data_IF_885496049205
#
_entry.id   IF_885496049205
#
_cell.length_a   1.000
_cell.length_b   1.000
_cell.length_c   1.000
_cell.angle_alpha   90.00
_cell.angle_beta   90.00
_cell.angle_gamma   90.00
#
_symmetry.space_group_name_H-M   'P 1'
#
loop_
_entity.id
_entity.type
_entity.pdbx_description
1 polymer ?
#
# COMPACT_ATOMS: atom_id res chain seq x y z
N UNK A 1 -20.38 10.88 -37.05
CA UNK A 1 -18.49 10.14 -36.13
C UNK A 1 -19.64 10.69 -34.85
N UNK A 2 -19.20 9.54 -33.92
CA UNK A 2 -19.48 9.68 -32.39
C UNK A 2 -18.36 10.16 -32.15
N UNK A 3 -18.94 11.73 -31.25
CA UNK A 3 -17.96 12.47 -30.84
C UNK A 3 -17.18 11.39 -29.52
N UNK A 4 -16.17 11.43 -28.99
CA UNK A 4 -15.57 10.84 -27.58
C UNK A 4 -15.24 12.64 -26.80
N UNK A 5 -15.64 12.34 -25.79
CA UNK A 5 -15.38 13.48 -24.63
C UNK A 5 -14.01 13.12 -23.61
N UNK A 6 -12.90 13.26 -24.02
CA UNK A 6 -11.72 12.93 -23.21
C UNK A 6 -11.71 14.17 -22.00
N UNK A 7 -11.87 13.90 -20.93
CA UNK A 7 -11.06 14.79 -19.62
C UNK A 7 -10.40 15.49 -20.28
N UNK A 8 -10.66 17.18 -19.56
CA UNK A 8 -9.15 18.02 -19.77
C UNK A 8 -7.97 17.63 -18.93
N UNK A 9 -6.82 17.47 -19.70
CA UNK A 9 -5.71 17.37 -18.64
C UNK A 9 -5.37 18.74 -17.99
N UNK A 10 -5.58 18.39 -16.49
CA UNK A 10 -4.79 19.76 -16.16
C UNK A 10 -3.16 20.51 -16.55
N UNK A 11 -2.44 21.64 -16.24
CA UNK A 11 -1.32 21.82 -16.52
C UNK A 11 -0.05 20.87 -16.47
N UNK A 12 -0.21 20.32 -14.90
CA UNK A 12 1.30 19.90 -14.48
C UNK A 12 0.74 18.28 -15.62
N UNK A 13 -0.41 17.64 -16.25
CA UNK A 13 -0.59 16.58 -17.35
C UNK A 13 0.18 16.97 -18.43
N UNK A 14 -0.19 18.08 -18.98
CA UNK A 14 -0.36 18.89 -20.04
C UNK A 14 1.23 19.11 -20.61
N UNK A 15 1.94 19.58 -19.37
CA UNK A 15 3.97 20.06 -19.00
C UNK A 15 4.06 18.59 -19.54
N UNK A 16 3.85 17.34 -18.94
CA UNK A 16 4.42 16.06 -18.66
C UNK A 16 4.25 15.79 -20.60
N UNK A 17 3.46 15.67 -20.80
CA UNK A 17 2.77 15.24 -22.27
C UNK A 17 3.39 16.03 -23.37
N UNK A 18 3.92 17.27 -23.50
CA UNK A 18 4.31 18.33 -24.26
C UNK A 18 5.74 17.73 -24.32
N UNK A 19 6.50 18.02 -23.15
CA UNK A 19 7.99 17.31 -22.66
C UNK A 19 8.19 16.41 -23.70
N UNK A 20 7.55 15.25 -23.35
CA UNK A 20 7.41 14.10 -23.58
C UNK A 20 7.30 13.73 -25.07
N UNK A 21 7.32 14.52 -26.11
CA UNK A 21 6.97 14.37 -27.48
C UNK A 21 8.69 14.60 -28.20
N UNK A 22 9.75 14.90 -27.34
CA UNK A 22 10.62 14.81 -28.02
C UNK A 22 11.75 13.59 -27.55
N UNK A 23 11.13 13.10 -26.51
CA UNK A 23 11.38 11.68 -25.69
C UNK A 23 10.97 10.28 -26.07
N UNK A 24 11.42 9.26 -26.87
CA UNK A 24 10.44 7.47 -26.65
C UNK A 24 10.24 7.12 -25.59
N UNK A 25 11.29 7.30 -24.58
CA UNK A 25 11.08 6.45 -23.47
C UNK A 25 10.89 7.51 -22.11
N UNK A 26 9.88 7.92 -21.15
CA UNK A 26 9.69 8.48 -20.81
C UNK A 26 8.95 7.99 -18.93
N UNK A 27 9.82 8.11 -18.10
CA UNK A 27 9.49 7.46 -16.92
C UNK A 27 8.86 8.95 -16.36
N UNK A 28 7.30 8.75 -15.55
CA UNK A 28 6.64 9.87 -14.70
C UNK A 28 6.27 9.79 -13.38
N UNK A 29 7.63 10.02 -12.50
CA UNK A 29 7.59 10.29 -11.11
C UNK A 29 6.09 10.67 -10.83
N UNK A 30 5.17 10.09 -10.03
CA UNK A 30 4.03 11.05 -9.67
C UNK A 30 3.52 11.34 -8.26
N UNK A 31 3.27 11.90 -7.28
CA UNK A 31 2.82 11.95 -6.12
C UNK A 31 1.41 11.10 -6.68
N UNK A 32 1.15 10.61 -5.26
CA UNK A 32 -1.05 10.42 -5.12
C UNK A 32 -1.57 11.42 -5.69
N UNK A 33 -2.89 11.16 -5.81
CA UNK A 33 -3.59 11.97 -6.24
C UNK A 33 -3.23 12.78 -7.49
N UNK A 34 -1.94 12.75 -8.14
CA UNK A 34 -1.61 13.75 -9.47
C UNK A 34 -2.53 13.80 -10.70
N UNK A 35 -3.50 12.17 -10.71
CA UNK A 35 -3.68 11.83 -11.70
C UNK A 35 -3.26 11.05 -12.96
N UNK A 36 -2.37 9.95 -11.94
CA UNK A 36 -1.70 9.07 -12.91
C UNK A 36 -2.64 8.02 -13.70
N UNK A 37 -2.94 7.52 -13.72
CA UNK A 37 -4.43 6.79 -14.16
C UNK A 37 -5.02 7.27 -15.61
N UNK A 38 -5.69 8.93 -15.02
CA UNK A 38 -6.36 9.71 -15.95
C UNK A 38 -5.60 9.94 -17.28
N UNK A 39 -4.21 10.35 -17.25
CA UNK A 39 -3.42 10.66 -17.70
C UNK A 39 -3.35 9.55 -18.60
N UNK A 40 -2.55 8.77 -18.21
CA UNK A 40 -1.84 6.86 -18.85
C UNK A 40 -3.47 7.11 -19.46
N UNK A 41 -5.26 6.97 -18.85
CA UNK A 41 -6.07 6.36 -19.85
C UNK A 41 -6.25 7.81 -21.29
N UNK A 42 -6.09 8.34 -21.18
CA UNK A 42 -6.08 10.14 -22.00
C UNK A 42 -5.17 9.79 -23.37
N UNK A 43 -4.16 9.24 -22.62
CA UNK A 43 -2.49 9.07 -23.93
C UNK A 43 -3.62 7.24 -24.48
N UNK A 44 -3.78 6.61 -23.88
CA UNK A 44 -4.60 5.28 -24.45
C UNK A 44 -5.72 5.13 -25.60
N UNK A 45 -6.72 6.42 -24.75
CA UNK A 45 -7.90 6.70 -26.02
C UNK A 45 -7.31 7.59 -27.11
N UNK A 46 -6.35 8.66 -27.08
CA UNK A 46 -5.85 9.54 -28.21
C UNK A 46 -4.49 8.34 -28.99
N UNK A 47 -3.94 7.87 -28.51
CA UNK A 47 -3.22 7.07 -29.41
C UNK A 47 -4.40 5.36 -30.18
N UNK A 48 -4.93 5.27 -29.63
CA UNK A 48 -6.24 4.37 -29.82
C UNK A 48 -7.22 4.83 -31.26
N UNK A 49 -6.83 6.51 -31.29
CA UNK A 49 -8.18 6.86 -31.93
C UNK A 49 -7.36 7.17 -32.74
N UNK A 50 -6.11 8.01 -33.02
CA UNK A 50 -4.75 8.25 -33.90
C UNK A 50 -5.20 7.39 -34.93
N UNK A 51 -4.91 7.79 -36.50
CA UNK A 51 -4.62 6.52 -37.45
C UNK A 51 -2.97 6.56 -37.86
N UNK A 52 -2.38 5.60 -37.95
CA UNK A 52 -1.54 4.77 -38.10
C UNK A 52 -0.99 4.54 -39.39
N UNK A 53 0.45 4.81 -40.16
CA UNK A 53 -0.28 3.52 -41.49
C UNK A 53 0.90 2.20 -41.16
N UNK A 54 0.00 1.53 -41.71
CA UNK A 54 0.53 -0.15 -41.21
C UNK A 54 2.20 -0.36 -42.15
N UNK A 55 3.24 -0.57 -41.41
CA UNK A 55 4.22 -1.05 -42.67
C UNK A 55 3.93 -2.09 -43.37
N UNK A 56 4.27 -1.98 -44.84
CA UNK A 56 3.84 -2.83 -45.44
C UNK A 56 2.56 -3.29 -46.40
N UNK A 57 1.68 -2.10 -45.65
CA UNK A 57 0.51 -1.83 -46.41
C UNK A 57 0.28 -0.50 -46.42
N UNK A 58 -0.95 -0.13 -47.27
CA UNK A 58 -1.19 1.33 -48.02
C UNK A 58 -2.52 1.32 -47.17
N UNK A 59 -2.62 1.14 -46.04
CA UNK A 59 -3.81 1.26 -45.31
C UNK A 59 -3.60 2.33 -43.73
N UNK A 60 -4.35 3.24 -43.14
CA UNK A 60 -4.10 3.59 -42.38
C UNK A 60 -4.90 3.23 -41.08
N UNK A 61 -4.46 2.92 -39.77
CA UNK A 61 -5.46 2.38 -38.69
C UNK A 61 -5.86 2.87 -37.70
N UNK A 62 -6.21 2.63 -36.67
CA UNK A 62 -6.30 3.30 -34.74
C UNK A 62 -5.04 2.35 -34.74
N UNK A 63 -4.65 3.18 -33.62
CA UNK A 63 -3.15 2.52 -33.19
C UNK A 63 -3.46 1.39 -32.09
N UNK A 64 -2.41 0.87 -31.79
CA UNK A 64 -2.23 -0.58 -31.15
C UNK A 64 -1.74 -0.05 -29.73
N UNK A 65 -2.12 -0.07 -28.41
CA UNK A 65 -1.76 0.24 -27.61
C UNK A 65 -2.05 -0.87 -26.26
N UNK A 66 -0.55 -0.80 -25.49
CA UNK A 66 -0.21 -1.81 -24.52
C UNK A 66 -0.57 -0.67 -23.27
N UNK A 67 -1.02 -1.55 -22.45
CA UNK A 67 -1.34 -1.04 -21.01
C UNK A 67 -0.42 -2.50 -19.79
N UNK A 68 0.27 -1.78 -19.75
CA UNK A 68 0.55 -3.06 -18.30
C UNK A 68 0.53 -2.58 -17.04
N UNK A 69 0.24 -3.42 -16.15
CA UNK A 69 -0.32 -3.55 -14.59
C UNK A 69 0.57 -4.47 -14.09
N UNK A 70 0.83 -3.87 -12.84
CA UNK A 70 1.46 -5.27 -11.71
C UNK A 70 0.19 -6.03 -11.32
N UNK A 71 -1.12 -5.73 -11.06
CA UNK A 71 -2.57 -6.70 -10.62
C UNK A 71 -3.30 -6.60 -11.37
N UNK A 72 -4.14 -7.67 -10.96
CA UNK A 72 -5.56 -7.50 -11.76
C UNK A 72 -6.43 -6.43 -11.52
N UNK A 73 -6.45 -6.12 -10.17
CA UNK A 73 -7.71 -5.24 -9.74
C UNK A 73 -7.12 -3.72 -10.71
N UNK A 74 -5.66 -3.16 -10.87
CA UNK A 74 -5.38 -1.77 -11.52
C UNK A 74 -5.86 -1.93 -13.03
N UNK A 75 -5.56 -3.38 -13.35
CA UNK A 75 -6.11 -3.43 -14.52
C UNK A 75 -7.65 -3.10 -15.02
N UNK A 76 -8.29 -3.74 -14.14
CA UNK A 76 -9.76 -3.41 -14.07
C UNK A 76 -10.15 -2.18 -14.25
N UNK A 77 -9.55 -1.53 -13.27
CA UNK A 77 -10.07 -0.23 -12.71
C UNK A 77 -9.90 0.65 -14.17
N UNK A 78 -8.60 0.43 -14.81
CA UNK A 78 -8.82 1.17 -16.39
C UNK A 78 -9.24 1.03 -16.96
N UNK A 79 -9.46 -0.40 -17.01
CA UNK A 79 -10.76 -1.06 -18.02
C UNK A 79 -12.22 -0.18 -18.28
N UNK A 80 -12.29 -0.46 -16.84
CA UNK A 80 -13.59 0.09 -16.66
C UNK A 80 -13.74 1.87 -17.28
N UNK A 81 -12.78 2.75 -17.42
CA UNK A 81 -12.61 3.92 -17.59
C UNK A 81 -12.59 4.21 -19.08
N UNK A 82 -11.76 3.13 -19.54
CA UNK A 82 -11.36 3.13 -21.16
C UNK A 82 -12.39 2.70 -22.09
N UNK A 83 -13.19 1.21 -21.19
CA UNK A 83 -14.84 1.02 -22.09
C UNK A 83 -15.89 1.88 -21.94
N UNK A 84 -15.95 2.85 -20.45
CA UNK A 84 -16.82 3.58 -20.71
C UNK A 84 -16.95 4.88 -21.63
N UNK A 85 -15.67 5.98 -21.77
CA UNK A 85 -15.14 6.56 -22.73
C UNK A 85 -14.94 6.05 -24.55
N UNK A 86 -14.94 4.59 -24.78
CA UNK A 86 -14.72 4.15 -26.11
C UNK A 86 -15.69 3.41 -26.30
N UNK A 87 -17.12 3.44 -25.68
CA UNK A 87 -18.26 3.14 -25.49
C UNK A 87 -18.55 3.15 -27.08
N UNK A 88 -18.74 4.60 -27.37
CA UNK A 88 -19.35 4.85 -28.66
C UNK A 88 -18.22 3.83 -30.28
N UNK A 89 -17.06 3.79 -30.12
CA UNK A 89 -16.05 3.53 -31.09
C UNK A 89 -15.77 1.78 -30.29
N UNK A 90 -16.32 1.25 -29.98
CA UNK A 90 -16.19 -0.22 -29.51
C UNK A 90 -16.53 -1.17 -30.60
N UNK A 91 -15.72 -1.83 -30.95
CA UNK A 91 -16.02 -3.07 -31.52
C UNK A 91 -16.40 -4.19 -31.10
N UNK A 92 -15.46 -4.68 -30.57
CA UNK A 92 -15.38 -5.74 -29.47
C UNK A 92 -14.42 -5.83 -28.50
N UNK A 93 -14.77 -6.65 -27.64
CA UNK A 93 -13.99 -7.33 -26.26
C UNK A 93 -13.53 -8.60 -26.47
N UNK A 94 -12.10 -9.15 -26.26
CA UNK A 94 -12.03 -10.28 -26.10
C UNK A 94 -11.39 -10.82 -24.57
N UNK A 95 -11.84 -11.51 -23.59
CA UNK A 95 -11.55 -11.56 -22.46
C UNK A 95 -11.18 -12.64 -22.34
N UNK A 96 -10.67 -13.42 -22.96
CA UNK A 96 -9.40 -14.46 -23.44
C UNK A 96 -8.13 -13.73 -23.30
N UNK A 97 -8.15 -12.73 -24.69
CA UNK A 97 -6.91 -11.90 -24.91
C UNK A 97 -7.00 -10.83 -23.98
N UNK A 98 -7.95 -10.07 -23.45
CA UNK A 98 -7.91 -9.17 -22.81
C UNK A 98 -7.09 -7.68 -23.39
N UNK A 99 -8.01 -8.01 -24.80
CA UNK A 99 -8.40 -6.73 -25.59
C UNK A 99 -9.53 -5.92 -25.98
N UNK A 100 -9.44 -4.59 -25.70
CA UNK A 100 -10.66 -4.26 -26.39
C UNK A 100 -10.10 -3.89 -27.72
N UNK A 101 -10.91 -3.99 -29.25
CA UNK A 101 -11.03 -3.55 -30.53
C UNK A 101 -11.63 -2.43 -30.36
N UNK A 102 -11.48 -1.34 -31.87
CA UNK A 102 -12.19 -0.32 -32.20
C UNK A 102 -12.47 -0.65 -33.52
N UNK A 103 -14.04 0.13 -34.01
CA UNK A 103 -14.08 0.01 -35.41
C UNK A 103 -13.35 0.67 -35.95
N UNK A 104 -12.54 2.10 -35.88
CA UNK A 104 -11.15 2.17 -36.49
C UNK A 104 -10.35 1.41 -37.08
N UNK A 105 -10.04 0.15 -36.36
CA UNK A 105 -9.25 -0.71 -36.38
C UNK A 105 -8.07 -0.41 -35.15
N UNK A 106 -8.29 0.41 -34.20
CA UNK A 106 -7.24 0.40 -32.58
C UNK A 106 -7.79 -0.90 -32.07
N UNK A 107 -6.51 -0.80 -31.21
CA UNK A 107 -6.62 -2.07 -30.61
C UNK A 107 -6.22 -1.86 -28.74
N UNK A 108 -6.39 -1.93 -28.03
CA UNK A 108 -5.97 -2.00 -26.51
C UNK A 108 -5.94 -3.48 -25.79
N UNK A 109 -4.32 -3.94 -25.92
CA UNK A 109 -4.45 -4.73 -24.96
C UNK A 109 -3.97 -4.52 -23.30
N UNK A 110 -4.48 -5.80 -22.62
CA UNK A 110 -4.07 -5.38 -21.09
C UNK A 110 -3.16 -6.41 -20.91
N UNK A 111 -2.43 -6.33 -20.15
CA UNK A 111 -1.11 -7.20 -19.19
C UNK A 111 -0.81 -7.14 -17.61
N UNK A 112 -1.01 -7.91 -17.11
CA UNK A 112 -0.65 -8.11 -15.94
C UNK A 112 0.85 -8.78 -15.83
N UNK A 113 1.41 -8.15 -15.07
CA UNK A 113 3.12 -8.28 -15.33
C UNK A 113 3.31 -9.52 -14.13
N UNK A 114 2.92 -9.43 -13.07
CA UNK A 114 3.59 -10.45 -11.37
C UNK A 114 2.97 -11.52 -12.16
N UNK A 115 2.29 -12.32 -13.36
CA UNK A 115 2.06 -13.88 -13.57
C UNK A 115 2.27 -13.99 -14.91
N UNK A 116 3.23 -13.05 -15.90
CA UNK A 116 3.42 -12.98 -16.98
C UNK A 116 4.79 -12.65 -17.68
N UNK A 117 5.83 -13.61 -16.90
CA UNK A 117 7.09 -13.03 -17.59
C UNK A 117 6.68 -12.91 -19.43
N UNK A 118 6.26 -13.35 -20.06
CA UNK A 118 5.59 -13.26 -21.73
C UNK A 118 5.04 -11.80 -22.06
N UNK A 119 4.79 -10.92 -21.10
CA UNK A 119 3.50 -9.93 -21.05
C UNK A 119 4.49 -9.05 -22.68
N UNK A 120 3.38 -8.94 -23.36
CA UNK A 120 3.56 -8.11 -24.15
C UNK A 120 4.26 -8.89 -25.65
N UNK A 121 5.09 -10.26 -25.52
CA UNK A 121 5.49 -10.80 -26.39
C UNK A 121 4.90 -10.83 -27.54
N UNK A 122 5.69 -10.91 -29.13
CA UNK A 122 4.62 -11.26 -29.86
C UNK A 122 3.95 -10.01 -30.79
N UNK A 123 3.37 -8.94 -29.81
CA UNK A 123 3.19 -7.69 -30.10
C UNK A 123 3.91 -6.38 -30.64
N UNK A 124 3.19 -5.60 -31.68
CA UNK A 124 3.68 -4.54 -31.74
C UNK A 124 2.46 -3.23 -31.28
N UNK A 125 3.39 -2.01 -30.42
CA UNK A 125 2.71 -0.83 -29.43
C UNK A 125 3.03 0.39 -31.10
N UNK A 126 1.88 1.25 -31.22
CA UNK A 126 2.41 2.73 -31.14
C UNK A 126 2.68 2.97 -29.83
N UNK A 127 2.32 2.83 -28.53
CA UNK A 127 2.23 3.44 -27.30
C UNK A 127 2.50 2.21 -25.94
N UNK A 128 3.40 2.32 -25.48
CA UNK A 128 3.30 1.38 -24.36
C UNK A 128 3.29 2.36 -22.98
N UNK A 129 2.21 1.71 -21.73
CA UNK A 129 1.48 2.81 -20.48
C UNK A 129 1.80 1.58 -19.61
N UNK A 130 2.41 1.85 -18.98
CA UNK A 130 2.84 0.78 -17.90
C UNK A 130 2.19 1.51 -16.33
N UNK A 131 1.06 1.12 -15.32
CA UNK A 131 0.77 2.09 -14.04
C UNK A 131 1.70 1.14 -12.55
N UNK A 132 1.57 2.07 -12.35
CA UNK A 132 2.47 1.57 -10.81
C UNK A 132 3.90 0.00 -10.49
N UNK A 133 4.43 1.22 -11.70
CA UNK A 133 5.79 0.30 -12.07
C UNK A 133 6.62 0.45 -11.06
N UNK A 134 6.82 1.07 -10.10
CA UNK A 134 7.48 0.47 -8.49
C UNK A 134 6.99 -0.45 -7.85
N UNK A 135 5.90 -1.02 -8.26
CA UNK A 135 4.99 -1.80 -7.45
C UNK A 135 5.01 -3.12 -7.30
N UNK A 136 6.05 -3.95 -8.13
CA UNK A 136 5.60 -5.27 -9.14
C UNK A 136 5.70 -6.48 -7.37
N UNK A 137 5.35 -7.32 -7.81
CA UNK A 137 5.61 -8.60 -6.76
C UNK A 137 6.77 -8.69 -6.62
N UNK A 138 8.13 -8.75 -7.37
CA UNK A 138 9.49 -8.59 -6.91
C UNK A 138 9.94 -7.69 -8.05
N UNK A 139 10.98 -6.34 -7.42
CA UNK A 139 11.75 -5.44 -7.85
C UNK A 139 12.29 -5.24 -8.96
N UNK A 140 12.48 -6.57 -9.34
CA UNK A 140 13.64 -7.02 -10.49
C UNK A 140 12.47 -7.83 -11.69
N UNK A 141 11.20 -7.54 -11.74
CA UNK A 141 10.21 -8.12 -12.56
C UNK A 141 10.17 -7.21 -13.79
N UNK A 142 10.02 -6.13 -13.67
CA UNK A 142 10.10 -5.38 -15.11
C UNK A 142 11.21 -4.90 -15.56
N UNK A 143 12.27 -5.15 -14.44
CA UNK A 143 13.63 -5.44 -15.01
C UNK A 143 14.28 -6.19 -15.78
N UNK A 144 13.55 -7.45 -16.00
CA UNK A 144 13.89 -8.89 -16.28
C UNK A 144 12.84 -8.58 -17.69
N UNK A 145 11.58 -7.81 -17.75
CA UNK A 145 10.61 -8.53 -18.77
C UNK A 145 10.65 -7.17 -19.92
N UNK A 146 11.03 -6.06 -19.58
CA UNK A 146 11.46 -5.04 -20.19
C UNK A 146 12.32 -5.46 -21.49
N UNK A 147 13.53 -5.41 -21.51
CA UNK A 147 14.16 -6.00 -22.79
C UNK A 147 14.01 -6.99 -23.55
N UNK A 148 13.20 -8.00 -23.05
CA UNK A 148 12.66 -9.16 -23.61
C UNK A 148 11.45 -9.28 -24.12
N UNK A 149 10.69 -8.65 -23.50
CA UNK A 149 9.31 -8.84 -23.80
C UNK A 149 8.35 -7.36 -24.36
N UNK A 150 8.65 -6.70 -23.35
CA UNK A 150 7.79 -4.86 -23.54
C UNK A 150 8.55 -4.52 -24.70
N UNK A 151 10.40 -3.58 -24.15
CA UNK A 151 10.49 -2.87 -25.35
C UNK A 151 10.42 -3.42 -26.78
N UNK A 152 10.73 -4.60 -27.29
CA UNK A 152 10.98 -4.76 -28.52
C UNK A 152 9.71 -4.83 -29.31
N UNK A 153 8.40 -4.50 -28.47
CA UNK A 153 7.15 -4.36 -29.26
C UNK A 153 7.00 -2.90 -30.02
N UNK A 154 8.08 -2.35 -29.33
CA UNK A 154 7.92 -0.99 -29.79
C UNK A 154 8.78 -0.55 -31.21
N UNK A 155 10.14 -1.56 -31.75
CA UNK A 155 11.08 -1.56 -32.46
C UNK A 155 10.20 -0.96 -33.91
N UNK A 156 9.26 -2.19 -34.79
CA UNK A 156 8.87 -1.97 -35.67
C UNK A 156 8.18 -0.38 -35.95
N UNK A 157 7.15 0.12 -35.45
CA UNK A 157 6.45 1.45 -34.88
C UNK A 157 7.36 2.42 -34.43
N UNK A 158 8.71 2.35 -34.17
CA UNK A 158 9.33 3.20 -33.45
C UNK A 158 8.04 4.19 -32.27
N UNK A 159 7.19 3.23 -31.72
CA UNK A 159 6.44 3.31 -30.61
C UNK A 159 7.24 4.08 -29.19
N UNK A 160 6.33 4.86 -28.37
CA UNK A 160 6.93 5.61 -27.51
C UNK A 160 6.48 4.83 -25.62
N UNK A 161 7.07 4.73 -24.59
CA UNK A 161 6.77 4.14 -23.36
C UNK A 161 6.51 5.59 -22.31
N UNK A 162 5.84 5.30 -21.54
CA UNK A 162 5.53 5.97 -20.59
C UNK A 162 5.00 5.17 -19.14
N UNK A 163 6.03 5.18 -18.31
CA UNK A 163 6.40 4.28 -17.15
C UNK A 163 5.56 4.96 -16.04
N UNK A 164 4.47 5.10 -15.00
CA UNK A 164 3.97 5.62 -14.16
C UNK A 164 4.11 5.02 -12.96
N UNK A 165 4.83 5.90 -11.93
CA UNK A 165 4.62 5.17 -10.57
C UNK A 165 5.25 6.66 -9.34
N UNK A 166 4.40 6.23 -8.45
CA UNK A 166 4.95 6.76 -7.17
C UNK A 166 6.00 6.06 -7.00
N UNK A 167 7.21 6.84 -6.56
CA UNK A 167 8.60 5.84 -5.87
C UNK A 167 8.18 4.96 -4.40
N UNK A 168 8.73 4.29 -4.51
CA UNK A 168 8.61 2.75 -3.31
C UNK A 168 10.37 2.81 -3.05
N UNK A 169 10.72 3.71 -2.26
CA UNK A 169 12.10 3.86 -1.45
C UNK A 169 13.34 3.94 -2.87
N UNK A 170 14.52 4.14 -1.97
CA UNK A 170 16.13 3.96 -3.00
C UNK A 170 16.18 2.51 -3.01
N UNK A 171 15.95 2.02 -4.42
CA UNK A 171 16.36 0.12 -4.42
C UNK A 171 16.82 0.55 -6.02
N UNK A 172 18.24 0.38 -6.17
CA UNK A 172 18.52 -0.18 -7.66
C UNK A 172 18.16 -1.63 -8.15
N UNK A 173 17.61 -2.41 -7.54
CA UNK A 173 17.28 -3.59 -8.06
C UNK A 173 15.69 -2.89 -9.01
N UNK A 174 15.03 -1.72 -7.98
CA UNK A 174 13.65 -1.54 -8.06
C UNK A 174 13.77 -1.13 -10.14
N UNK A 175 13.14 -1.80 -10.87
CA UNK A 175 13.05 -1.16 -12.20
C UNK A 175 12.68 0.31 -12.27
N UNK A 176 11.77 0.79 -11.51
CA UNK A 176 11.47 2.24 -11.81
C UNK A 176 12.24 3.64 -11.13
N UNK A 177 12.88 2.85 -10.09
CA UNK A 177 13.99 3.65 -9.31
C UNK A 177 15.32 3.22 -10.59
N UNK A 178 15.47 2.17 -10.89
CA UNK A 178 16.77 2.61 -12.16
C UNK A 178 16.69 3.36 -13.69
N UNK A 179 15.25 3.14 -13.73
CA UNK A 179 14.77 4.15 -15.04
C UNK A 179 15.04 5.52 -15.06
N UNK A 180 14.89 5.79 -13.81
CA UNK A 180 15.10 7.60 -13.11
C UNK A 180 16.01 8.26 -12.93
N UNK A 181 16.93 6.84 -12.86
CA UNK A 181 18.31 7.25 -12.34
C UNK A 181 19.70 6.92 -12.81
N UNK A 182 19.27 5.92 -13.99
CA UNK A 182 20.41 5.12 -14.82
C UNK A 182 19.96 5.70 -16.29
N UNK A 183 20.71 6.95 -16.80
CA UNK A 183 20.69 7.74 -17.96
C UNK A 183 20.85 6.51 -19.02
N UNK A 184 21.91 5.79 -18.80
CA UNK A 184 21.94 4.86 -20.14
C UNK A 184 21.07 3.95 -20.09
N UNK A 185 19.94 3.90 -19.28
CA UNK A 185 18.15 3.11 -19.94
C UNK A 185 17.35 3.62 -20.99
N UNK A 186 18.28 4.67 -21.34
CA UNK A 186 17.15 5.71 -22.12
C UNK A 186 15.92 6.49 -21.70
N UNK A 187 16.00 6.66 -20.75
CA UNK A 187 14.36 6.97 -20.07
C UNK A 187 14.77 8.35 -20.17
N UNK A 188 13.65 9.41 -20.18
CA UNK A 188 13.22 10.94 -19.36
C UNK A 188 12.44 11.20 -18.43
N UNK A 189 13.25 11.45 -17.55
CA UNK A 189 12.35 11.40 -16.14
C UNK A 189 11.74 12.78 -15.96
N UNK A 190 10.61 12.80 -15.89
CA UNK A 190 9.67 13.60 -15.33
C UNK A 190 9.06 13.30 -13.84
N UNK A 191 9.12 14.52 -13.18
CA UNK A 191 8.91 14.80 -11.80
C UNK A 191 7.29 15.40 -11.55
N UNK A 192 6.52 14.93 -10.98
CA UNK A 192 5.23 15.35 -10.94
C UNK A 192 4.25 15.02 -9.81
N UNK A 193 4.53 16.32 -8.74
CA UNK A 193 4.59 16.42 -7.37
C UNK A 193 2.57 16.29 -7.40
N UNK A 194 2.12 16.38 -6.05
CA UNK A 194 0.33 16.24 -6.02
C UNK A 194 0.44 17.36 -5.80
N UNK A 195 1.30 18.82 -5.82
CA UNK A 195 0.89 19.87 -5.58
C UNK A 195 1.08 20.77 -7.27
N UNK A 196 0.96 19.54 -8.12
CA UNK A 196 1.41 20.50 -9.50
C UNK A 196 -0.15 19.61 -9.99
N UNK A 197 -0.60 19.10 -9.43
CA UNK A 197 -2.60 18.83 -9.54
C UNK A 197 -3.58 19.71 -9.11
N UNK A 198 -3.89 21.15 -9.91
CA UNK A 198 -4.79 22.03 -9.34
C UNK A 198 -6.42 21.76 -8.58
N UNK A 199 -6.51 20.60 -8.84
CA UNK A 199 -7.63 19.86 -8.28
C UNK A 199 -7.67 19.32 -6.61
N UNK A 200 -6.53 19.30 -6.24
CA UNK A 200 -6.10 18.84 -4.80
C UNK A 200 -5.83 20.62 -4.18
N UNK A 201 -6.48 21.09 -3.33
CA UNK A 201 -6.76 21.97 -2.79
C UNK A 201 -5.23 22.25 -1.73
N UNK A 202 -4.34 23.35 -2.09
CA UNK A 202 -3.27 23.38 -1.01
C UNK A 202 -3.56 23.07 0.42
N UNK A 203 -4.40 23.49 0.99
CA UNK A 203 -4.89 23.21 2.40
C UNK A 203 -5.16 21.85 2.95
N UNK A 204 -5.68 20.79 1.99
CA UNK A 204 -5.48 19.44 2.12
C UNK A 204 -4.22 18.51 2.00
N UNK A 205 -3.27 19.47 1.31
CA UNK A 205 -2.08 19.06 1.13
C UNK A 205 -1.01 19.21 2.15
N UNK A 206 -1.31 20.38 2.65
CA UNK A 206 -0.58 21.14 4.13
C UNK A 206 -1.25 20.00 5.32
N UNK A 207 -2.49 19.65 5.07
CA UNK A 207 -2.76 18.78 6.30
C UNK A 207 -2.61 17.88 6.27
N UNK A 208 -1.86 17.01 4.93
CA UNK A 208 -1.34 15.71 4.82
C UNK A 208 0.30 16.07 5.10
N UNK A 209 0.80 17.13 4.87
CA UNK A 209 2.08 17.19 5.61
C UNK A 209 2.05 16.94 6.96
N UNK A 210 1.26 17.66 7.41
CA UNK A 210 1.30 18.10 9.04
C UNK A 210 1.07 16.24 9.59
N UNK A 211 0.10 15.68 9.14
CA UNK A 211 0.17 14.39 9.75
C UNK A 211 0.69 13.11 9.43
N UNK A 212 1.49 13.61 8.59
CA UNK A 212 2.20 12.19 7.98
C UNK A 212 3.72 12.59 8.15
N UNK A 213 4.55 11.07 8.76
CA UNK A 213 5.91 11.21 8.47
C UNK A 213 6.66 12.08 7.58
N UNK A 214 7.31 13.03 7.59
CA UNK A 214 8.40 13.55 6.78
C UNK A 214 8.58 13.52 5.41
N UNK A 215 8.68 12.23 5.86
CA UNK A 215 9.69 10.90 4.90
C UNK A 215 8.60 10.38 3.92
N UNK A 216 7.11 10.07 5.15
CA UNK A 216 6.20 9.43 3.78
C UNK A 216 5.40 10.62 3.06
N UNK A 217 5.09 12.21 3.76
CA UNK A 217 5.18 12.96 2.68
C UNK A 217 5.87 13.06 1.58
N UNK A 218 7.42 13.04 1.43
CA UNK A 218 8.43 13.39 1.22
C UNK A 218 7.66 12.03 -0.44
N UNK A 219 7.93 10.81 -0.06
CA UNK A 219 7.91 9.89 -0.93
C UNK A 219 6.41 10.02 -1.47
N UNK A 220 5.68 10.30 -0.98
CA UNK A 220 3.88 9.22 -1.52
C UNK A 220 3.14 10.92 -2.05
N UNK A 221 3.73 12.62 -1.70
CA UNK A 221 2.95 12.98 -2.38
C UNK A 221 3.87 14.23 -3.25
N UNK A 222 5.15 14.48 -2.62
CA UNK A 222 6.38 14.86 -3.50
C UNK A 222 7.00 14.33 -4.13
N UNK A 223 6.80 13.07 -4.41
CA UNK A 223 7.07 12.32 -5.77
C UNK A 223 8.87 11.96 -5.46
N UNK A 224 9.18 12.17 -4.84
CA UNK A 224 10.93 11.87 -4.30
C UNK A 224 11.22 10.16 -3.48
N UNK A 225 12.07 10.02 -4.07
CA UNK A 225 12.70 8.73 -3.12
C UNK A 225 13.18 8.91 -1.99
N UNK A 226 12.95 8.10 -1.22
CA UNK A 226 12.95 7.97 0.02
C UNK A 226 14.03 7.53 0.41
N UNK A 227 15.28 7.13 1.15
CA UNK A 227 16.08 5.98 1.98
C UNK A 227 15.78 5.62 3.25
N UNK A 228 14.97 4.68 3.39
CA UNK A 228 14.43 4.28 4.54
C UNK A 228 15.46 3.28 5.30
N UNK A 229 16.46 3.18 4.83
CA UNK A 229 17.63 2.22 5.45
C UNK A 229 18.24 3.10 6.75
N UNK A 230 17.91 3.86 6.82
CA UNK A 230 18.96 5.08 7.66
C UNK A 230 18.22 4.74 8.95
N UNK A 231 16.60 4.68 9.07
CA UNK A 231 16.29 4.80 10.62
C UNK A 231 14.65 4.12 10.05
N UNK A 232 14.32 3.66 11.56
CA UNK A 232 12.89 2.76 11.65
C UNK A 232 11.85 4.05 11.32
N UNK A 233 10.95 3.29 10.87
CA UNK A 233 9.63 4.19 10.71
C UNK A 233 8.83 4.56 11.57
N UNK A 234 9.09 3.70 12.69
CA UNK A 234 8.36 4.55 13.99
C UNK A 234 9.47 4.65 15.12
N UNK A 235 9.35 5.60 15.17
CA UNK A 235 10.06 6.81 16.19
C UNK A 235 9.77 6.51 17.18
N UNK A 236 10.31 5.78 18.52
CA UNK A 236 9.66 5.08 19.50
C UNK A 236 9.32 5.77 20.44
N UNK A 237 10.39 6.62 20.89
CA UNK A 237 10.52 8.14 21.29
C UNK A 237 9.07 8.98 21.43
N UNK A 238 8.17 8.66 20.28
CA UNK A 238 7.01 9.42 20.43
C UNK A 238 5.73 8.37 20.90
N UNK A 239 6.66 7.37 21.68
CA UNK A 239 5.01 6.52 22.66
C UNK A 239 5.75 7.04 24.37
N UNK A 240 6.61 8.13 24.71
CA UNK A 240 7.12 8.63 25.65
C UNK A 240 6.63 9.98 25.84
N UNK A 241 6.33 10.54 27.22
CA UNK A 241 5.91 11.83 27.60
C UNK A 241 7.62 12.41 28.52
N UNK A 242 7.16 13.73 28.81
CA UNK A 242 8.46 14.26 29.32
C UNK A 242 8.61 15.49 28.21
N UNK A 243 9.49 16.59 28.95
CA UNK A 243 10.41 17.56 27.98
C UNK A 243 11.54 17.03 26.76
N UNK A 244 11.87 15.59 27.53
CA UNK A 244 12.73 14.87 26.15
C UNK A 244 12.30 13.43 26.00
N UNK A 245 10.87 13.42 25.77
CA UNK A 245 10.39 12.17 25.40
C UNK A 245 10.71 10.98 25.61
N UNK A 246 10.73 10.88 27.02
CA UNK A 246 11.79 9.46 27.80
C UNK A 246 11.04 8.91 28.79
N UNK A 247 9.59 9.42 29.71
CA UNK A 247 9.09 8.83 30.18
C UNK A 247 7.92 8.24 29.83
N UNK A 248 7.54 6.63 30.18
CA UNK A 248 6.07 5.80 29.72
C UNK A 248 5.43 6.45 30.48
N UNK A 249 4.31 6.40 30.31
CA UNK A 249 2.94 6.85 30.61
C UNK A 249 2.33 5.83 31.96
N UNK A 250 1.45 6.12 32.58
CA UNK A 250 0.59 5.41 34.03
C UNK A 250 -0.47 4.95 32.89
N UNK A 251 -1.02 4.18 33.54
CA UNK A 251 -2.36 3.61 33.21
C UNK A 251 -3.48 4.76 32.87
N UNK A 252 -4.35 4.87 31.93
CA UNK A 252 -5.18 6.11 32.18
C UNK A 252 -6.34 5.75 33.25
N UNK A 253 -6.61 6.54 34.12
CA UNK A 253 -7.64 6.75 35.43
C UNK A 253 -9.07 6.33 34.45
N UNK A 254 -9.18 7.09 33.03
CA UNK A 254 -10.75 6.67 32.62
C UNK A 254 -10.25 6.78 31.00
N UNK A 255 -10.73 5.84 30.23
CA UNK A 255 -10.69 5.86 28.88
C UNK A 255 -12.50 5.41 28.16
N UNK A 256 -12.29 5.76 27.21
CA UNK A 256 -13.51 5.19 26.32
C UNK A 256 -13.59 4.28 25.84
N UNK A 257 -12.89 3.01 25.70
CA UNK A 257 -12.93 1.62 25.65
C UNK A 257 -11.74 0.94 25.63
N UNK A 258 -11.51 -0.32 26.04
CA UNK A 258 -10.26 -1.23 25.94
C UNK A 258 -10.44 -2.18 24.92
N UNK A 259 -9.58 -2.78 23.88
CA UNK A 259 -9.42 -3.88 23.35
C UNK A 259 -8.37 -4.45 22.57
N UNK A 260 -8.29 -5.19 22.59
CA UNK A 260 -6.71 -6.35 22.03
C UNK A 260 -6.69 -6.25 20.91
N UNK A 261 -6.22 -6.61 19.46
CA UNK A 261 -5.56 -7.12 18.60
C UNK A 261 -4.95 -8.45 18.66
N UNK A 262 -4.80 -9.28 18.00
CA UNK A 262 -4.46 -10.60 18.27
C UNK A 262 -4.22 -10.97 16.20
N UNK A 263 -2.25 -11.22 16.16
CA UNK A 263 -2.35 -11.81 15.36
C UNK A 263 -1.77 -13.05 15.57
N UNK A 264 -2.23 -14.22 15.12
CA UNK A 264 -1.91 -15.91 14.50
C UNK A 264 -1.47 -16.21 14.29
N UNK A 265 -0.07 -17.35 14.47
CA UNK A 265 0.64 -18.15 13.99
C UNK A 265 -0.47 -19.54 13.32
N UNK A 266 -0.08 -20.18 12.86
CA UNK A 266 -0.17 -21.40 12.06
C UNK A 266 0.33 -22.60 12.66
N UNK A 267 1.76 -22.51 13.06
CA UNK A 267 2.62 -23.71 13.49
C UNK A 267 3.26 -22.74 14.36
N UNK A 268 3.21 -24.06 15.57
CA UNK A 268 3.96 -23.92 16.61
C UNK A 268 5.74 -24.24 16.63
N UNK A 269 6.48 -23.56 17.14
CA UNK A 269 8.15 -24.07 17.50
C UNK A 269 9.09 -22.78 16.92
N UNK A 270 10.08 -23.07 17.61
CA UNK A 270 11.16 -22.15 17.99
C UNK A 270 11.68 -21.79 15.94
N UNK A 271 11.29 -21.81 14.90
CA UNK A 271 11.38 -21.78 13.86
C UNK A 271 10.24 -20.86 13.08
N UNK A 272 9.63 -20.78 13.50
CA UNK A 272 8.00 -20.20 13.34
C UNK A 272 7.91 -19.00 13.84
N UNK A 273 6.62 -18.17 13.32
CA UNK A 273 5.85 -16.75 14.10
C UNK A 273 5.18 -17.50 15.06
N UNK A 274 5.26 -16.42 16.20
CA UNK A 274 4.54 -16.12 17.20
C UNK A 274 2.83 -16.23 17.20
N UNK A 275 2.14 -16.36 18.24
CA UNK A 275 0.89 -15.80 18.30
C UNK A 275 1.11 -14.54 19.48
N UNK A 276 0.71 -13.23 19.38
CA UNK A 276 0.47 -11.68 19.56
C UNK A 276 -0.41 -10.99 19.74
N UNK A 277 -0.45 -10.62 20.73
CA UNK A 277 -1.69 -9.66 21.07
C UNK A 277 -0.97 -8.32 21.75
N UNK A 278 -1.31 -7.21 21.60
CA UNK A 278 -1.42 -5.77 22.46
C UNK A 278 -2.82 -5.39 22.73
N UNK A 279 -2.54 -5.06 23.75
CA UNK A 279 -3.85 -4.68 24.58
C UNK A 279 -3.94 -3.21 24.66
N UNK A 280 -4.89 -2.09 24.38
CA UNK A 280 -5.06 -0.70 24.00
C UNK A 280 -6.42 -0.19 24.89
N UNK A 281 -5.79 0.70 25.28
CA UNK A 281 -6.86 1.72 25.88
C UNK A 281 -7.25 2.85 25.11
N UNK A 282 -7.96 3.18 24.11
CA UNK A 282 -8.72 4.17 23.65
C UNK A 282 -9.39 4.97 24.21
N UNK A 283 -8.81 6.51 23.26
CA UNK A 283 -9.88 7.48 23.53
C UNK A 283 -9.84 8.58 22.44
N UNK A 284 -11.19 8.46 21.68
CA UNK A 284 -10.90 9.17 20.24
C UNK A 284 -11.88 10.52 20.68
N UNK A 285 -12.31 11.18 21.85
CA UNK A 285 -12.66 12.21 21.46
C UNK A 285 -12.26 13.21 21.80
N UNK A 286 -12.56 14.38 20.96
CA UNK A 286 -12.00 15.45 20.28
C UNK A 286 -10.98 16.77 21.79
N UNK A 287 -9.88 16.37 21.40
CA UNK A 287 -8.83 16.95 22.31
C UNK A 287 -8.15 15.92 23.23
N UNK A 288 -8.60 15.25 23.22
CA UNK A 288 -8.06 13.50 24.20
C UNK A 288 -7.84 12.53 23.57
N UNK A 289 -7.77 12.52 21.76
CA UNK A 289 -7.26 11.50 21.27
C UNK A 289 -5.89 11.13 21.58
N UNK A 290 -5.99 9.65 22.21
CA UNK A 290 -4.84 8.67 22.48
C UNK A 290 -5.45 7.63 22.21
N UNK A 291 -4.62 6.72 21.92
CA UNK A 291 -4.04 5.18 22.35
C UNK A 291 -3.09 4.59 23.23
N UNK A 292 -3.50 3.91 24.03
CA UNK A 292 -2.07 3.94 25.40
C UNK A 292 -2.01 2.50 25.10
N UNK A 293 -1.00 1.92 24.75
CA UNK A 293 -0.23 0.49 24.85
C UNK A 293 -0.54 -0.17 26.27
N UNK A 294 -1.54 -0.94 26.45
CA UNK A 294 -1.77 -1.06 28.03
C UNK A 294 -0.77 -2.39 28.44
N UNK A 295 -0.82 -3.34 27.70
CA UNK A 295 0.13 -4.51 27.89
C UNK A 295 0.28 -5.20 26.33
N UNK A 296 1.21 -6.61 26.38
CA UNK A 296 1.06 -6.89 24.95
C UNK A 296 1.98 -8.53 25.41
N UNK A 297 1.49 -9.41 24.83
CA UNK A 297 2.25 -10.85 24.82
C UNK A 297 2.69 -11.25 23.01
N UNK A 298 3.53 -12.16 23.66
CA UNK A 298 3.75 -13.58 22.34
C UNK A 298 4.11 -14.60 22.88
N UNK A 299 3.57 -15.65 22.25
CA UNK A 299 3.76 -17.27 22.65
C UNK A 299 3.78 -17.58 21.38
N UNK A 300 4.28 -19.00 22.26
CA UNK A 300 4.93 -19.62 20.58
C UNK A 300 4.27 -20.96 21.06
N UNK A 301 2.66 -21.17 20.46
CA UNK A 301 2.03 -22.06 20.72
C UNK A 301 1.33 -22.81 19.56
N UNK A 302 1.28 -24.08 19.20
CA UNK A 302 0.25 -24.58 18.77
C UNK A 302 -1.10 -23.92 18.49
N UNK A 303 -1.35 -24.01 17.08
CA UNK A 303 -2.48 -23.46 16.86
C UNK A 303 -4.29 -24.47 17.55
N UNK A 304 -3.49 -25.79 17.57
CA UNK A 304 -4.86 -26.73 18.16
C UNK A 304 -4.84 -26.43 19.95
N UNK A 305 -3.60 -25.16 20.60
CA UNK A 305 -3.94 -24.96 21.46
C UNK A 305 -4.44 -23.48 21.64
N UNK A 306 -4.79 -22.76 21.02
CA UNK A 306 -4.46 -21.51 20.96
C UNK A 306 -6.14 -21.35 21.92
N UNK A 307 -6.95 -22.26 21.36
CA UNK A 307 -8.35 -22.41 22.22
C UNK A 307 -8.41 -22.11 23.37
N UNK A 308 -7.49 -23.16 24.10
CA UNK A 308 -6.88 -22.98 25.66
C UNK A 308 -6.04 -21.68 26.08
N UNK A 309 -5.47 -21.17 24.99
CA UNK A 309 -5.07 -19.76 25.75
C UNK A 309 -6.20 -18.21 25.24
N UNK A 310 -6.92 -18.37 24.61
CA UNK A 310 -8.10 -17.61 24.30
C UNK A 310 -8.48 -16.82 25.46
N UNK A 311 -8.93 -17.58 26.57
CA UNK A 311 -9.86 -17.12 27.93
C UNK A 311 -8.83 -16.34 28.30
N UNK A 312 -7.77 -16.39 28.45
CA UNK A 312 -6.78 -16.03 29.47
C UNK A 312 -6.50 -14.28 28.45
N UNK A 313 -6.36 -14.48 27.65
CA UNK A 313 -6.87 -12.94 26.81
C UNK A 313 -7.92 -11.97 27.27
N UNK A 314 -8.89 -12.92 27.20
CA UNK A 314 -10.56 -12.40 27.35
C UNK A 314 -10.18 -11.92 29.28
N UNK A 315 -9.54 -12.49 29.83
CA UNK A 315 -9.30 -12.42 30.81
C UNK A 315 -8.64 -10.91 31.60
N UNK A 316 -7.68 -11.48 30.82
CA UNK A 316 -6.76 -9.93 30.76
C UNK A 316 -7.19 -8.36 30.38
N UNK A 317 -8.02 -8.93 29.23
CA UNK A 317 -8.61 -7.47 28.67
C UNK A 317 -10.12 -6.66 29.28
N UNK A 318 -10.69 -7.87 29.81
CA UNK A 318 -11.71 -7.49 31.44
C UNK A 318 -10.56 -6.78 33.03
N UNK A 319 -9.58 -7.21 33.20
CA UNK A 319 -8.81 -6.60 34.37
C UNK A 319 -8.58 -5.42 33.47
N UNK A 320 -7.91 -5.05 32.58
CA UNK A 320 -7.83 -3.55 32.50
C UNK A 320 -8.74 -2.86 31.83
N UNK A 321 -10.00 -3.46 31.31
CA UNK A 321 -10.87 -2.22 31.42
C UNK A 321 -10.95 -1.91 33.06
N UNK A 322 -11.16 -2.69 33.59
CA UNK A 322 -11.78 -2.60 35.26
C UNK A 322 -10.67 -1.33 35.82
N UNK A 323 -9.72 -1.78 35.31
CA UNK A 323 -8.08 -1.23 35.91
C UNK A 323 -8.53 0.56 35.32
N UNK A 324 -8.83 0.92 33.93
CA UNK A 324 -8.75 1.87 33.18
C UNK A 324 -10.24 2.60 33.09
N UNK A 325 -11.16 2.19 34.07
CA UNK A 325 -12.39 3.07 34.13
C UNK A 325 -13.00 3.14 32.50
N UNK A 326 -12.68 2.04 32.18
CA UNK A 326 -13.40 2.05 30.81
C UNK A 326 -15.08 2.29 30.08
N UNK A 327 -15.30 3.29 30.22
CA UNK A 327 -16.77 3.88 30.26
C UNK A 327 -17.41 3.00 29.43
N UNK A 328 -17.01 2.20 27.97
CA UNK A 328 -17.94 2.15 26.71
C UNK A 328 -17.01 -0.09 27.27
N UNK A 329 -16.44 -0.11 28.50
CA UNK A 329 -15.94 -1.20 28.66
C UNK A 329 -15.06 -1.64 27.87
N UNK A 330 -14.68 -3.43 27.63
CA UNK A 330 -14.40 -4.23 26.38
C UNK A 330 -15.17 -3.87 24.71
N UNK A 331 -14.61 -3.48 24.55
CA UNK A 331 -14.22 -3.63 22.74
C UNK A 331 -14.11 -5.38 22.40
N UNK A 332 -13.92 -6.25 22.87
CA UNK A 332 -13.47 -7.62 22.30
C UNK A 332 -12.16 -7.30 22.00
N UNK A 333 -11.43 -8.70 21.09
CA UNK A 333 -10.28 -8.84 20.59
C UNK A 333 -10.42 -8.64 19.24
N UNK A 334 -10.21 -8.06 17.65
CA UNK A 334 -9.61 -7.88 16.78
C UNK A 334 -8.94 -8.96 16.60
N UNK A 335 -9.28 -9.66 14.79
CA UNK A 335 -8.49 -10.96 14.46
C UNK A 335 -8.65 -10.90 13.19
N UNK A 336 -7.09 -11.30 12.49
CA UNK A 336 -7.61 -11.18 11.30
C UNK A 336 -8.01 -12.31 10.59
N UNK A 337 -9.18 -12.23 9.89
CA UNK A 337 -9.84 -13.51 8.74
C UNK A 337 -9.07 -14.11 7.96
N UNK A 338 -8.14 -15.03 8.18
CA UNK A 338 -7.42 -15.60 7.81
C UNK A 338 -6.53 -17.17 8.33
N UNK A 339 -6.15 -17.86 7.92
CA UNK A 339 -5.94 -19.50 8.61
C UNK A 339 -6.56 -19.61 9.72
N UNK A 340 -5.51 -19.74 11.45
CA UNK A 340 -6.53 -19.88 12.14
C UNK A 340 -7.13 -18.70 12.76
N UNK A 341 -6.77 -17.52 12.29
CA UNK A 341 -8.24 -16.03 12.94
C UNK A 341 -9.27 -16.60 12.47
N UNK A 342 -9.46 -17.21 11.28
CA UNK A 342 -10.69 -17.46 10.52
C UNK A 342 -11.47 -18.65 11.20
N UNK A 343 -10.52 -19.64 11.86
CA UNK A 343 -11.82 -20.67 12.87
C UNK A 343 -11.73 -19.90 14.81
N UNK A 344 -10.70 -19.37 14.87
CA UNK A 344 -11.32 -18.65 16.11
C UNK A 344 -13.03 -17.52 16.03
N UNK A 345 -12.89 -17.05 15.26
CA UNK A 345 -14.36 -16.08 14.30
C UNK A 345 -15.24 -16.73 14.93
N UNK A 346 -14.84 -18.12 14.02
CA UNK A 346 -15.91 -18.93 14.01
C UNK A 346 -16.40 -19.40 15.65
N UNK A 347 -15.56 -19.78 16.05
CA UNK A 347 -15.91 -20.19 17.70
C UNK A 347 -16.16 -19.69 18.54
N UNK A 348 -15.56 -18.42 18.59
CA UNK A 348 -16.21 -16.82 19.05
C UNK A 348 -17.52 -16.85 18.86
N UNK A 349 -17.92 -16.85 17.65
CA UNK A 349 -19.85 -16.69 17.20
C UNK A 349 -20.19 -17.49 18.00
N UNK A 350 -20.18 -19.04 18.41
CA UNK A 350 -20.13 -20.16 18.51
C UNK A 350 -20.49 -20.37 20.37
N UNK A 351 -19.29 -19.51 20.54
CA UNK A 351 -19.05 -19.53 22.50
C UNK A 351 -19.53 -18.70 22.91
N UNK A 352 -19.94 -17.16 22.12
CA UNK A 352 -20.28 -16.16 22.53
C UNK A 352 -19.45 -15.06 23.14
N UNK A 353 -17.73 -15.75 21.97
CA UNK A 353 -16.63 -14.42 23.06
C UNK A 353 -16.52 -13.45 21.95
N UNK A 354 -16.29 -11.89 22.74
CA UNK A 354 -15.98 -10.92 22.56
C UNK A 354 -14.99 -10.64 20.86
N UNK A 355 -15.19 -11.64 20.11
CA UNK A 355 -14.18 -11.55 18.99
C UNK A 355 -14.57 -10.25 17.92
N UNK A 356 -13.94 -10.04 17.03
CA UNK A 356 -14.22 -9.03 15.84
C UNK A 356 -13.26 -9.03 14.64
N UNK A 357 -13.41 -9.42 13.74
CA UNK A 357 -13.04 -9.43 12.31
C UNK A 357 -12.42 -7.89 11.94
N UNK A 358 -10.84 -8.03 11.73
CA UNK A 358 -10.57 -6.90 11.06
C UNK A 358 -11.09 -6.66 9.35
N UNK A 359 -11.40 -5.60 9.15
CA UNK A 359 -11.91 -5.44 7.67
C UNK A 359 -10.87 -5.72 7.05
N UNK A 360 -11.64 -6.52 5.86
CA UNK A 360 -10.93 -7.05 4.48
C UNK A 360 -10.68 -6.21 3.68
N UNK A 361 -10.79 -4.95 3.69
CA UNK A 361 -9.74 -4.17 3.22
C UNK A 361 -8.74 -3.09 3.63
N UNK A 362 -8.53 -3.90 4.84
CA UNK A 362 -7.12 -3.30 5.89
C UNK A 362 -6.12 -4.59 5.39
N UNK A 363 -6.75 -6.22 5.75
CA UNK A 363 -6.67 -7.05 5.71
C UNK A 363 -5.69 -7.43 4.20
N UNK A 364 -6.68 -7.00 3.39
CA UNK A 364 -5.67 -6.95 1.85
C UNK A 364 -4.58 -6.33 1.71
N UNK A 365 -4.18 -5.09 2.18
CA UNK A 365 -3.47 -4.49 2.00
C UNK A 365 -1.75 -5.12 2.27
N UNK A 366 -0.47 -4.64 1.89
CA UNK A 366 0.64 -5.27 2.05
C UNK A 366 1.11 -4.32 3.70
N UNK A 367 1.89 -5.38 4.28
CA UNK A 367 2.77 -4.80 5.70
C UNK A 367 2.99 -3.69 5.05
N UNK A 368 3.92 -3.59 4.79
CA UNK A 368 4.36 -1.57 4.45
C UNK A 368 3.50 -0.67 3.86
N UNK A 369 2.40 -1.13 3.38
CA UNK A 369 1.10 0.22 2.90
C UNK A 369 0.46 0.39 4.23
N UNK A 370 0.37 -0.87 5.26
CA UNK A 370 -0.25 -0.59 6.93
C UNK A 370 0.39 0.52 7.54
N UNK A 371 1.79 -0.23 7.54
CA UNK A 371 2.97 0.79 8.24
C UNK A 371 2.44 1.78 8.30
N UNK A 372 2.74 2.39 6.70
CA UNK A 372 2.94 3.63 5.90
C UNK A 372 1.41 4.34 6.58
N UNK A 373 0.33 4.07 7.04
CA UNK A 373 -1.75 4.14 7.16
C UNK A 373 -1.16 4.32 8.49
N UNK A 374 -0.68 3.57 9.70
CA UNK A 374 -0.17 3.70 10.69
C UNK A 374 0.70 4.92 11.00
N UNK A 375 1.69 5.16 10.43
CA UNK A 375 2.70 6.10 10.93
C UNK A 375 2.54 7.47 11.46
N UNK A 376 1.70 7.90 10.28
CA UNK A 376 0.56 9.40 10.36
C UNK A 376 0.36 9.48 12.15
N UNK A 377 -0.64 8.63 12.57
CA UNK A 377 -0.83 8.48 13.97
C UNK A 377 0.22 8.56 14.65
N UNK A 378 1.17 7.53 14.52
CA UNK A 378 2.35 7.58 15.45
C UNK A 378 3.02 8.83 15.25
N UNK A 379 3.55 9.47 14.26
CA UNK A 379 3.92 10.64 14.00
C UNK A 379 3.54 11.80 14.55
N UNK A 380 2.00 11.79 15.11
CA UNK A 380 1.40 12.61 15.43
C UNK A 380 1.51 12.57 17.36
N UNK A 381 2.11 11.65 17.47
CA UNK A 381 2.24 11.10 19.35
C UNK A 381 0.90 10.73 19.45
N UNK A 382 -0.10 10.14 19.16
CA UNK A 382 -1.16 9.92 19.31
C UNK A 382 -1.16 7.99 20.55
N UNK A 383 0.00 7.32 19.74
CA UNK A 383 0.18 6.54 21.11
C UNK A 383 1.34 6.80 22.14
N UNK A 384 1.11 5.93 22.85
CA UNK A 384 1.57 6.20 23.81
C UNK A 384 1.68 4.77 24.28
N UNK A 385 2.68 4.39 25.21
CA UNK A 385 3.08 2.96 26.21
C UNK A 385 3.18 3.41 27.37
N UNK A 386 2.27 2.50 28.63
CA UNK A 386 2.35 2.38 29.63
C UNK A 386 3.75 1.96 30.73
N UNK A 387 4.13 2.37 31.28
CA UNK A 387 5.07 1.72 31.67
C UNK A 387 5.16 0.56 32.22
N UNK A 388 3.83 -0.22 32.52
CA UNK A 388 4.08 -1.62 32.57
C UNK A 388 4.52 -2.80 31.35
N UNK A 389 3.77 -2.12 30.11
CA UNK A 389 4.19 -2.50 28.83
C UNK A 389 5.41 -2.18 28.19
N UNK A 390 6.05 -1.24 28.74
CA UNK A 390 7.49 -0.39 28.83
C UNK A 390 8.35 -1.55 29.29
N UNK A 391 8.39 -2.01 30.55
CA UNK A 391 9.08 -2.76 31.53
C UNK A 391 9.04 -4.20 31.26
N UNK A 392 7.87 -4.38 30.31
CA UNK A 392 7.62 -5.90 30.94
C UNK A 392 8.50 -6.33 29.19
N UNK A 393 9.29 -7.39 30.00
CA UNK A 393 10.27 -8.31 29.09
C UNK A 393 9.26 -10.22 29.11
N UNK A 394 9.55 -10.36 28.05
CA UNK A 394 8.88 -11.96 27.76
C UNK A 394 10.24 -13.06 26.74
N UNK A 395 10.27 -14.11 27.24
CA UNK A 395 10.79 -15.40 26.34
C UNK A 395 10.27 -15.65 25.37
N UNK A 396 11.08 -15.17 24.47
CA UNK A 396 10.56 -15.75 22.82
C UNK A 396 11.64 -16.02 21.88
N UNK A 397 11.78 -16.74 21.68
CA UNK A 397 12.69 -17.52 20.34
C UNK A 397 14.53 -17.46 20.97
N UNK A 398 14.29 -17.71 22.39
CA UNK A 398 15.05 -17.75 23.20
C UNK A 398 15.82 -16.34 23.45
N UNK A 399 15.08 -15.32 23.68
CA UNK A 399 15.57 -13.83 23.43
C UNK A 399 14.61 -13.68 25.05
N UNK A 400 14.99 -13.37 25.86
CA UNK A 400 14.32 -11.99 26.97
C UNK A 400 14.25 -10.82 26.92
N UNK A 401 13.31 -10.02 26.02
CA UNK A 401 13.30 -8.83 26.33
C UNK A 401 12.09 -8.29 26.00
N UNK A 402 11.75 -7.05 26.01
CA UNK A 402 10.73 -6.09 25.50
C UNK A 402 10.37 -6.16 23.42
N UNK A 403 9.56 -7.43 23.30
CA UNK A 403 9.53 -7.88 22.08
C UNK A 403 9.03 -6.70 21.30
N UNK A 404 8.10 -6.28 21.90
CA UNK A 404 6.87 -5.38 21.05
C UNK A 404 7.95 -3.86 20.49
N UNK A 405 8.58 -3.39 21.70
CA UNK A 405 9.84 -2.63 21.53
C UNK A 405 10.59 -2.72 20.55
N UNK A 406 11.04 -3.64 20.63
CA UNK A 406 12.07 -4.19 19.42
C UNK A 406 11.52 -4.43 18.09
N UNK A 407 10.48 -4.98 17.55
CA UNK A 407 9.94 -5.26 16.58
C UNK A 407 9.57 -3.76 15.99
N UNK A 408 8.94 -3.01 16.72
CA UNK A 408 8.26 -1.59 16.46
C UNK A 408 9.64 -0.29 15.92
N UNK A 409 10.47 -0.92 17.00
CA UNK A 409 11.51 -0.10 16.55
C UNK A 409 12.52 0.10 15.48
N UNK A 410 12.63 -0.93 14.86
CA UNK A 410 13.76 -1.96 14.01
C UNK A 410 12.82 -2.33 12.83
N UNK A 411 12.02 -1.85 12.51
CA UNK A 411 10.74 -1.79 11.31
C UNK A 411 11.17 -0.81 10.30
N UNK A 412 11.62 -0.89 9.16
CA UNK A 412 12.03 -0.22 7.73
C UNK A 412 11.14 -0.82 6.83
N UNK A 413 10.86 0.11 5.93
CA UNK A 413 9.88 0.09 4.84
C UNK A 413 10.76 -0.89 3.94
N UNK A 414 9.99 -1.82 2.99
CA UNK A 414 10.88 -2.19 1.78
C UNK A 414 12.42 -3.20 2.10
N UNK A 415 12.28 -3.75 3.35
CA UNK A 415 13.09 -4.76 3.84
C UNK A 415 12.85 -5.88 3.67
N UNK A 416 14.26 -6.02 2.96
CA UNK A 416 14.58 -7.36 2.33
C UNK A 416 14.58 -8.62 2.67
N UNK A 417 14.78 -8.35 4.06
CA UNK A 417 15.19 -9.15 5.36
C UNK A 417 14.18 -8.86 6.08
N UNK A 418 12.77 -8.79 5.71
CA UNK A 418 11.68 -8.92 6.77
C UNK A 418 11.40 -10.11 6.96
N UNK A 419 11.28 -10.90 6.60
CA UNK A 419 10.71 -12.60 6.60
C UNK A 419 11.71 -13.20 7.30
N UNK A 420 12.74 -13.05 7.47
CA UNK A 420 13.83 -13.10 8.49
C UNK A 420 13.92 -12.94 10.55
N UNK A 421 12.75 -11.63 10.88
CA UNK A 421 12.39 -11.57 11.73
C UNK A 421 11.03 -11.49 12.29
N UNK A 422 10.70 -11.77 13.74
CA UNK A 422 9.62 -11.95 14.26
C UNK A 422 8.77 -10.41 13.87
N UNK A 423 7.53 -10.15 13.75
CA UNK A 423 6.96 -8.99 13.61
C UNK A 423 5.40 -9.19 13.85
N UNK A 424 4.74 -9.70 14.19
CA UNK A 424 3.68 -10.51 15.13
C UNK A 424 3.42 -9.16 15.26
N UNK A 425 3.81 -8.70 16.56
CA UNK A 425 3.64 -7.74 17.43
C UNK A 425 3.39 -6.17 16.99
N UNK A 426 4.33 -5.89 15.95
CA UNK A 426 4.20 -4.75 14.99
C UNK A 426 2.63 -4.81 14.06
N UNK A 427 2.71 -6.08 13.66
CA UNK A 427 1.37 -6.34 12.78
C UNK A 427 0.21 -5.78 14.05
N UNK A 428 0.08 -6.38 14.85
CA UNK A 428 -0.54 -5.85 15.84
C UNK A 428 -0.94 -4.33 16.14
N UNK A 429 0.35 -4.31 16.09
CA UNK A 429 0.42 -2.20 16.57
C UNK A 429 -0.04 -1.63 15.86
N UNK A 430 0.21 -1.85 14.33
CA UNK A 430 -0.39 -0.96 13.08
C UNK A 430 -1.93 -0.98 13.01
N UNK A 431 -2.50 -2.40 13.55
CA UNK A 431 -3.84 -2.35 13.21
C UNK A 431 -4.68 -2.00 14.54
N UNK A 432 -3.99 -2.09 15.84
CA UNK A 432 -4.81 -1.26 17.12
C UNK A 432 -4.48 0.52 16.76
N UNK A 433 -3.32 0.68 16.07
CA UNK A 433 -3.35 2.54 15.46
C UNK A 433 -4.56 2.90 14.19
N UNK A 434 -4.90 1.30 13.56
CA UNK A 434 -5.93 2.19 12.06
C UNK A 434 -7.23 1.49 12.88
N UNK A 435 -7.42 0.85 13.76
CA UNK A 435 -8.66 0.41 14.25
C UNK A 435 -9.22 1.80 15.17
N UNK A 436 -8.22 2.15 15.99
CA UNK A 436 -8.56 3.44 16.91
C UNK A 436 -8.34 4.79 15.95
N UNK A 437 -8.20 4.93 14.51
CA UNK A 437 -7.99 6.13 14.27
C UNK A 437 -8.56 6.07 12.95
N UNK A 438 -8.41 4.98 12.26
CA UNK A 438 -8.50 4.80 10.58
C UNK A 438 -9.38 5.02 10.18
N UNK A 439 -10.69 4.84 10.73
CA UNK A 439 -12.46 5.29 9.87
C UNK A 439 -12.84 6.35 11.07
N UNK A 440 -14.13 7.25 10.47
CA UNK A 440 -14.87 7.72 11.52
C UNK A 440 -15.89 7.19 12.42
N UNK A 441 -16.15 5.88 12.23
CA UNK A 441 -17.10 4.81 12.71
C UNK A 441 -16.52 3.52 13.39
N UNK A 442 -15.37 3.45 13.55
CA UNK A 442 -14.14 2.11 13.85
C UNK A 442 -14.56 1.55 15.31
N UNK A 443 -15.09 2.65 16.30
CA UNK A 443 -15.33 3.02 17.74
C UNK A 443 -16.31 3.28 18.12
#
# INVERSE_FOLDING_TARGET
MADIYLPTLHDGQLMVWSDSWDHQLNAVRCGRRWGKTFMLSSAAVTYATTKFKRPGMDIELGGRVGIFTAEYRQYQEIYDKLEEVLLPLKKSFSRQEKRLMLKNGGKIDFWVTNDNKLAGRGREYEIILIDEAAFTKSPEMLKEIWPKSIKPTLLTTKGRAYVFSTPDGVDEENFFYAICHNKNLGFFEHHAPTSSNPSVPPEELEKERENNDPRVFRQEFLAEFVDWSAASLFDVRKWFEGENQDQPVEFPEMCEAVFAVLDTAVKGGSEHDGTAVVYYAVDTRPGRQRLTILDWDVVQIDGALLETWIPSVFERLNELSSQCVAVNGSLGVFIEDASMGSILLQKGESLGWPVNKIESSLTSKGKDERAIMASGYHYRGLAKISRYAYEKTAVFKGETANHLHKQVSRFHLADKNAHKRADDLLDDYTYGLIIAFGSGDAI
#
